data_IF_853522132103
#
_entry.id   IF_853522132103
#
_cell.length_a   1.000
_cell.length_b   1.000
_cell.length_c   1.000
_cell.angle_alpha   90.00
_cell.angle_beta   90.00
_cell.angle_gamma   90.00
#
_symmetry.space_group_name_H-M   'P 1'
#
loop_
_entity.id
_entity.type
_entity.pdbx_description
1 polymer ?
#
# COMPACT_ATOMS: atom_id res chain seq x y z
N UNK A 1 -26.87 52.25 -11.92
CA UNK A 1 -25.56 51.77 -12.93
C UNK A 1 -24.28 51.31 -12.43
N UNK A 2 -24.80 50.77 -11.40
CA UNK A 2 -23.22 49.72 -10.62
C UNK A 2 -24.01 48.85 -10.25
N UNK A 3 -23.74 47.74 -11.10
CA UNK A 3 -23.77 46.36 -10.81
C UNK A 3 -22.85 45.85 -11.18
N UNK A 4 -21.95 44.87 -10.79
CA UNK A 4 -20.97 43.98 -10.75
C UNK A 4 -20.02 44.42 -11.31
N UNK A 5 -18.93 45.09 -10.47
CA UNK A 5 -17.61 44.44 -9.84
C UNK A 5 -17.55 42.88 -9.69
N UNK A 6 -17.46 42.16 -10.23
CA UNK A 6 -17.22 40.53 -9.69
C UNK A 6 -15.46 40.98 -9.50
N UNK A 7 -15.49 40.45 -8.38
CA UNK A 7 -14.04 40.01 -7.51
C UNK A 7 -13.59 39.04 -8.75
N UNK A 8 -12.44 39.92 -9.44
CA UNK A 8 -11.26 38.85 -10.00
C UNK A 8 -10.58 38.29 -8.91
N UNK A 9 -10.64 37.47 -8.28
CA UNK A 9 -9.96 36.57 -7.13
C UNK A 9 -8.51 36.96 -7.71
N UNK A 10 -7.56 36.87 -7.19
CA UNK A 10 -5.98 37.19 -7.85
C UNK A 10 -5.65 35.74 -8.49
N UNK A 11 -6.36 34.55 -7.90
CA UNK A 11 -5.65 33.25 -7.81
C UNK A 11 -6.28 32.69 -9.69
N UNK A 12 -6.61 33.68 -10.29
CA UNK A 12 -7.05 32.89 -11.28
C UNK A 12 -6.11 34.07 -12.67
N UNK A 13 -5.17 34.51 -12.10
CA UNK A 13 -3.99 34.78 -13.08
C UNK A 13 -2.99 33.31 -13.24
N UNK A 14 -2.66 33.36 -14.06
CA UNK A 14 -1.77 32.13 -14.53
C UNK A 14 -0.31 32.68 -13.80
N UNK A 15 0.15 32.63 -12.74
CA UNK A 15 1.74 32.97 -12.38
C UNK A 15 2.39 32.06 -13.17
N UNK A 16 3.25 32.93 -14.12
CA UNK A 16 3.98 31.82 -14.77
C UNK A 16 5.58 31.71 -13.92
N UNK A 17 5.29 30.05 -13.23
CA UNK A 17 6.48 29.75 -11.90
C UNK A 17 8.05 29.11 -13.07
N UNK A 18 8.22 30.51 -12.52
CA UNK A 18 9.81 30.14 -13.35
C UNK A 18 11.12 29.26 -12.79
N UNK A 19 10.84 28.84 -11.27
CA UNK A 19 12.21 28.56 -10.91
C UNK A 19 11.09 27.04 -9.90
N UNK A 20 11.84 26.07 -9.55
CA UNK A 20 11.54 24.94 -8.89
C UNK A 20 11.60 25.82 -7.22
N UNK A 21 12.31 26.46 -6.30
CA UNK A 21 11.91 27.46 -5.34
C UNK A 21 10.44 28.29 -5.34
N UNK A 22 10.28 28.88 -6.72
CA UNK A 22 8.99 30.00 -7.02
C UNK A 22 8.15 28.74 -7.09
N UNK A 23 8.19 27.48 -7.62
CA UNK A 23 7.24 26.53 -7.55
C UNK A 23 6.67 26.26 -6.36
N UNK A 24 7.53 25.56 -5.09
CA UNK A 24 7.24 24.91 -3.86
C UNK A 24 6.50 26.20 -3.27
N UNK A 25 7.05 27.43 -3.25
CA UNK A 25 6.79 28.59 -2.25
C UNK A 25 5.03 29.12 -2.84
N UNK A 26 4.67 28.89 -4.36
CA UNK A 26 3.31 29.13 -4.42
C UNK A 26 2.57 27.59 -4.38
N UNK A 27 2.90 26.55 -3.62
CA UNK A 27 2.10 25.74 -3.43
C UNK A 27 0.89 25.77 -2.10
N UNK A 28 -0.43 25.77 -2.60
CA UNK A 28 -1.26 26.35 -1.85
C UNK A 28 -2.31 25.39 -1.95
N UNK A 29 -2.81 24.94 0.43
CA UNK A 29 -4.16 23.73 0.06
C UNK A 29 -4.87 23.83 0.01
N UNK A 30 -5.58 25.49 -0.26
CA UNK A 30 -6.65 26.16 -0.94
C UNK A 30 -7.22 25.73 -2.26
N UNK A 31 -5.89 25.46 -2.89
CA UNK A 31 -6.01 25.44 -4.32
C UNK A 31 -7.15 24.14 -4.56
N UNK A 32 -7.86 23.94 -5.39
CA UNK A 32 -8.71 22.83 -5.88
C UNK A 32 -8.08 21.73 -7.23
N UNK A 33 -8.23 20.89 -6.50
CA UNK A 33 -7.52 19.54 -6.99
C UNK A 33 -8.31 19.21 -8.45
N UNK A 34 -7.74 18.39 -9.09
CA UNK A 34 -8.49 17.52 -10.34
C UNK A 34 -9.36 16.44 -9.56
N UNK A 35 -10.75 16.29 -10.53
CA UNK A 35 -11.13 15.47 -9.42
C UNK A 35 -10.59 13.94 -9.97
N UNK A 36 -10.03 13.58 -10.78
CA UNK A 36 -9.62 12.35 -11.26
C UNK A 36 -7.55 12.21 -10.72
N UNK A 37 -7.84 10.98 -10.22
CA UNK A 37 -6.56 10.16 -9.40
C UNK A 37 -5.85 10.20 -10.08
N UNK A 38 -4.47 10.14 -10.63
CA UNK A 38 -3.71 9.43 -11.27
C UNK A 38 -3.42 8.46 -11.07
N UNK A 39 -2.64 8.39 -9.93
CA UNK A 39 -1.45 7.40 -9.16
C UNK A 39 -2.49 6.11 -8.97
N UNK A 40 -2.77 4.96 -8.98
CA UNK A 40 -3.11 3.60 -8.69
C UNK A 40 -2.86 3.24 -7.10
N UNK A 41 -4.11 3.08 -6.20
CA UNK A 41 -3.94 2.02 -4.61
C UNK A 41 -3.70 1.12 -4.81
N UNK A 42 -2.40 0.23 -3.98
CA UNK A 42 -2.69 -1.37 -3.99
C UNK A 42 -3.15 -1.13 -2.98
N UNK A 43 -4.05 -2.18 -2.57
CA UNK A 43 -4.11 -3.08 -1.09
C UNK A 43 -3.54 -4.24 -0.72
N UNK A 44 -3.12 -4.78 0.41
CA UNK A 44 -2.58 -5.99 0.64
C UNK A 44 -4.08 -6.51 0.60
N UNK A 45 -4.44 -7.61 0.55
CA UNK A 45 -5.66 -8.29 1.08
C UNK A 45 -4.88 -9.53 2.13
N UNK A 46 -5.86 -9.45 3.54
CA UNK A 46 -5.95 -10.44 4.58
C UNK A 46 -7.04 -10.88 5.27
N UNK A 47 -6.89 -11.34 6.32
CA UNK A 47 -8.39 -11.44 7.48
C UNK A 47 -9.06 -10.92 7.39
N UNK A 48 -8.42 -9.49 7.74
CA UNK A 48 -9.33 -8.07 8.00
C UNK A 48 -10.21 -7.67 6.73
N UNK A 49 -9.71 -7.68 5.89
CA UNK A 49 -10.95 -7.18 4.75
C UNK A 49 -10.82 -8.40 3.23
N UNK A 50 -11.11 -9.77 3.48
CA UNK A 50 -10.77 -10.67 2.82
C UNK A 50 -12.30 -10.94 2.12
N UNK A 51 -13.64 -10.75 3.06
CA UNK A 51 -14.79 -10.70 2.95
C UNK A 51 -15.37 -9.59 1.80
N UNK A 52 -16.56 -9.55 1.14
CA UNK A 52 -17.03 -9.61 -0.58
C UNK A 52 -17.51 -7.59 0.17
N UNK A 53 -18.19 -7.39 1.08
CA UNK A 53 -18.62 -6.43 1.58
C UNK A 53 -17.66 -5.56 1.78
N UNK A 54 -16.53 -5.75 2.62
CA UNK A 54 -15.39 -4.92 2.80
C UNK A 54 -14.26 -4.93 1.26
N UNK A 55 -14.30 -5.79 0.27
CA UNK A 55 -13.84 -5.22 -0.64
C UNK A 55 -14.61 -4.36 -1.83
N UNK A 56 -15.94 -4.18 -1.49
CA UNK A 56 -16.68 -3.52 -1.98
C UNK A 56 -16.73 -2.34 -1.79
N UNK A 57 -16.08 -2.06 -0.47
CA UNK A 57 -15.96 -0.86 0.23
C UNK A 57 -14.58 -0.31 -0.07
N UNK A 58 -13.68 -0.90 0.06
CA UNK A 58 -12.48 -0.63 -0.43
C UNK A 58 -12.49 -0.05 -1.97
N UNK A 59 -12.90 -1.07 -2.71
CA UNK A 59 -13.06 -1.00 -4.24
C UNK A 59 -13.84 0.73 -4.75
N UNK A 60 -14.80 0.98 -3.73
CA UNK A 60 -15.72 2.41 -3.36
C UNK A 60 -14.91 3.37 -3.64
N UNK A 61 -14.01 2.85 -2.33
CA UNK A 61 -12.83 3.98 -1.68
C UNK A 61 -11.47 4.45 -2.67
N UNK A 62 -11.79 3.29 -3.63
CA UNK A 62 -10.52 3.89 -4.48
C UNK A 62 -9.30 2.63 -4.44
N UNK A 63 -9.59 1.69 -4.36
CA UNK A 63 -8.39 0.46 -4.67
C UNK A 63 -8.70 -0.46 -5.98
N UNK A 64 -7.57 0.14 -6.79
CA UNK A 64 -6.75 -0.32 -7.89
C UNK A 64 -6.60 -1.60 -7.93
N UNK A 65 -6.07 -2.07 -7.20
CA UNK A 65 -4.92 -3.67 -7.25
C UNK A 65 -5.17 -4.31 -5.74
N UNK A 66 -5.18 -5.34 -5.77
CA UNK A 66 -5.63 -6.30 -4.68
C UNK A 66 -4.32 -7.42 -4.91
N UNK A 67 -3.72 -6.95 -3.86
CA UNK A 67 -1.79 -7.62 -3.26
C UNK A 67 -2.43 -9.03 -2.69
N UNK A 68 -1.88 -10.39 -2.82
CA UNK A 68 -1.97 -11.30 -2.27
C UNK A 68 -0.75 -11.50 -2.11
N UNK A 69 -0.37 -12.11 -0.53
CA UNK A 69 0.63 -12.15 -0.03
C UNK A 69 1.00 -13.72 0.26
N UNK A 70 1.78 -14.49 -0.45
CA UNK A 70 2.08 -15.36 -0.48
C UNK A 70 3.34 -16.16 0.62
N UNK A 71 3.63 -14.93 1.31
CA UNK A 71 4.52 -15.41 2.15
C UNK A 71 3.80 -16.12 3.72
N UNK A 72 2.32 -16.32 3.41
CA UNK A 72 1.35 -16.53 4.29
C UNK A 72 0.51 -16.91 3.83
N UNK A 73 -0.57 -18.20 4.93
CA UNK A 73 -1.93 -18.63 3.80
C UNK A 73 -1.39 -19.63 3.19
N UNK A 74 -2.47 -20.44 2.85
CA UNK A 74 -2.67 -21.82 1.65
C UNK A 74 -3.35 -20.83 0.31
N UNK A 75 -3.08 -22.07 -0.44
CA UNK A 75 -3.71 -21.89 -1.60
C UNK A 75 -5.10 -21.87 -1.58
N UNK A 76 -6.05 -22.74 -0.54
CA UNK A 76 -7.11 -22.27 -0.91
C UNK A 76 -7.78 -20.66 -0.07
N UNK A 77 -6.90 -20.20 0.56
CA UNK A 77 -7.07 -18.89 1.43
C UNK A 77 -7.20 -18.05 0.13
N UNK A 78 -6.01 -18.19 -0.50
CA UNK A 78 -5.69 -17.17 -1.75
C UNK A 78 -7.22 -17.37 -2.89
N UNK A 79 -7.26 -18.91 -3.15
CA UNK A 79 -8.49 -18.67 -4.08
C UNK A 79 -9.57 -18.39 -3.70
N UNK A 80 -9.89 -18.81 -2.45
CA UNK A 80 -11.59 -17.87 -2.08
C UNK A 80 -11.30 -16.53 -1.78
N UNK A 81 -9.66 -15.78 -1.72
CA UNK A 81 -9.66 -14.55 -1.44
C UNK A 81 -9.71 -14.17 -3.23
N UNK A 82 -9.36 -14.22 -4.00
CA UNK A 82 -9.74 -14.38 -5.43
C UNK A 82 -11.01 -13.98 -5.61
N UNK A 83 -11.89 -15.49 -5.32
CA UNK A 83 -13.22 -15.36 -5.13
C UNK A 83 -14.07 -14.36 -5.23
N UNK A 84 -13.71 -13.72 -3.74
CA UNK A 84 -14.49 -12.51 -3.27
C UNK A 84 -14.15 -11.70 -3.44
N UNK A 85 -13.22 -11.16 -4.47
CA UNK A 85 -12.66 -10.27 -5.49
C UNK A 85 -13.77 -10.02 -6.35
N UNK A 86 -13.43 -11.47 -7.03
CA UNK A 86 -14.49 -11.37 -8.43
C UNK A 86 -16.19 -11.01 -8.02
N UNK A 87 -16.40 -11.28 -7.26
CA UNK A 87 -17.85 -11.71 -6.71
C UNK A 87 -18.04 -9.78 -6.00
N UNK A 88 -17.35 -9.03 -5.33
CA UNK A 88 -17.39 -7.89 -5.07
C UNK A 88 -17.33 -6.71 -6.52
N UNK A 89 -16.56 -7.25 -7.53
CA UNK A 89 -16.52 -6.57 -9.00
C UNK A 89 -18.16 -6.70 -9.36
N UNK A 90 -18.76 -8.14 -9.06
CA UNK A 90 -20.13 -8.69 -10.16
C UNK A 90 -20.58 -7.17 -9.69
N UNK A 91 -20.80 -6.75 -8.75
CA UNK A 91 -22.22 -5.75 -8.08
C UNK A 91 -21.98 -4.36 -8.52
N UNK A 92 -20.75 -4.16 -9.18
CA UNK A 92 -20.53 -2.91 -9.73
C UNK A 92 -21.39 -2.53 -11.23
N UNK A 93 -22.21 -1.71 -11.43
CA UNK A 93 -22.49 -1.01 -12.68
C UNK A 93 -21.35 -0.81 -13.54
N UNK A 94 -20.64 0.26 -12.74
CA UNK A 94 -19.60 1.06 -13.17
C UNK A 94 -18.65 0.23 -13.87
N UNK A 95 -17.62 0.50 -15.11
CA UNK A 95 -16.49 -0.19 -15.47
C UNK A 95 -15.40 -0.51 -15.05
N UNK A 96 -15.52 -0.61 -13.38
CA UNK A 96 -14.65 -0.13 -11.97
C UNK A 96 -13.27 -1.73 -12.68
N UNK A 97 -12.36 -2.01 -12.85
CA UNK A 97 -11.33 -2.99 -12.76
C UNK A 97 -10.67 -2.43 -11.75
N UNK A 98 -10.20 -4.16 -11.37
CA UNK A 98 -9.24 -4.09 -10.40
C UNK A 98 -8.19 -5.04 -11.02
N UNK A 99 -6.90 -4.63 -10.89
CA UNK A 99 -6.05 -6.31 -11.04
C UNK A 99 -5.80 -6.78 -9.65
N UNK A 100 -5.37 -8.09 -10.05
CA UNK A 100 -4.86 -8.71 -8.96
C UNK A 100 -3.78 -9.49 -8.94
N UNK A 101 -2.57 -8.84 -8.01
CA UNK A 101 -1.33 -8.72 -7.97
C UNK A 101 -0.86 -9.94 -7.34
N UNK A 102 -0.02 -10.78 -7.51
CA UNK A 102 0.71 -11.90 -6.63
C UNK A 102 2.05 -11.64 -6.23
N UNK A 103 2.09 -11.65 -5.43
CA UNK A 103 3.62 -11.09 -4.46
C UNK A 103 4.51 -12.64 -4.00
N UNK A 104 5.13 -12.83 -4.17
CA UNK A 104 5.99 -14.24 -4.32
C UNK A 104 7.00 -14.00 -2.88
N UNK A 105 6.46 -14.95 -2.23
CA UNK A 105 7.79 -15.51 -0.99
C UNK A 105 9.11 -15.01 -1.17
N UNK A 106 9.33 -15.30 -2.33
CA UNK A 106 11.74 -14.77 -2.50
C UNK A 106 11.95 -15.80 -1.20
N UNK A 107 13.40 -15.79 -1.46
CA UNK A 107 14.20 -16.29 -0.82
C UNK A 107 14.58 -15.93 0.50
N UNK A 108 13.17 -16.63 1.11
CA UNK A 108 13.47 -15.54 2.72
C UNK A 108 14.14 -16.55 3.72
N UNK A 109 15.42 -15.48 4.64
CA UNK A 109 15.99 -16.38 5.49
C UNK A 109 14.93 -16.60 7.01
N UNK A 110 14.14 -17.33 7.10
CA UNK A 110 13.38 -17.41 8.77
C UNK A 110 13.76 -17.97 10.06
N UNK A 111 13.77 -16.92 10.91
CA UNK A 111 14.01 -18.03 12.43
C UNK A 111 13.13 -19.05 12.53
N UNK A 112 13.61 -19.87 13.09
CA UNK A 112 12.42 -20.98 13.80
C UNK A 112 11.75 -20.54 15.09
N UNK A 113 10.46 -21.58 15.34
CA UNK A 113 9.96 -21.12 16.73
C UNK A 113 10.47 -21.09 17.92
N UNK A 114 10.61 -19.93 18.55
CA UNK A 114 11.52 -19.81 19.87
C UNK A 114 10.28 -20.30 20.96
N UNK A 115 11.34 -21.42 21.60
CA UNK A 115 10.63 -22.01 22.82
C UNK A 115 10.88 -21.59 24.20
N UNK A 116 10.22 -20.58 24.30
CA UNK A 116 10.35 -19.13 25.33
C UNK A 116 9.52 -19.61 26.91
N UNK A 117 10.79 -19.96 27.34
CA UNK A 117 10.59 -20.01 29.16
C UNK A 117 10.99 -18.64 29.66
N UNK A 118 11.83 -17.83 28.88
CA UNK A 118 11.81 -16.58 29.38
C UNK A 118 12.49 -15.79 28.57
N UNK A 119 12.31 -14.88 28.25
CA UNK A 119 12.35 -13.59 26.90
C UNK A 119 13.94 -13.30 27.23
N UNK A 120 14.03 -12.65 28.20
CA UNK A 120 15.56 -12.46 28.84
C UNK A 120 16.94 -13.29 28.38
N UNK A 121 16.70 -14.64 28.23
CA UNK A 121 17.16 -15.42 27.41
C UNK A 121 17.61 -15.25 25.89
N UNK A 122 16.22 -15.24 24.73
CA UNK A 122 16.38 -14.65 24.13
C UNK A 122 17.27 -13.82 23.48
N UNK A 123 17.62 -12.51 24.21
CA UNK A 123 18.58 -11.47 23.51
C UNK A 123 20.03 -12.03 23.65
N UNK A 124 20.50 -13.12 24.64
CA UNK A 124 21.71 -13.21 24.86
C UNK A 124 21.91 -14.51 23.54
N UNK A 125 20.58 -15.22 23.26
CA UNK A 125 21.18 -16.51 22.68
C UNK A 125 21.43 -15.62 21.01
N UNK A 126 20.61 -14.80 20.66
CA UNK A 126 21.15 -13.72 19.67
C UNK A 126 22.27 -13.75 19.35
N UNK A 127 23.11 -12.64 20.84
CA UNK A 127 24.16 -12.24 20.34
C UNK A 127 24.86 -13.77 20.06
N UNK A 128 25.18 -14.62 20.78
CA UNK A 128 26.26 -16.22 20.44
C UNK A 128 25.86 -16.44 19.23
N UNK A 129 24.46 -16.99 18.63
CA UNK A 129 24.45 -17.26 17.35
C UNK A 129 25.08 -16.25 16.34
N UNK A 130 24.80 -14.97 16.36
CA UNK A 130 25.56 -14.43 15.37
C UNK A 130 26.66 -14.12 15.45
N UNK A 131 27.55 -14.35 16.50
CA UNK A 131 29.22 -14.45 16.48
C UNK A 131 29.60 -15.87 16.07
N UNK A 132 28.48 -16.50 16.12
CA UNK A 132 28.77 -18.19 15.51
C UNK A 132 28.88 -18.45 14.00
N UNK A 133 27.60 -17.45 13.54
CA UNK A 133 27.52 -17.43 11.73
C UNK A 133 28.41 -16.86 11.03
N UNK A 134 29.02 -15.83 11.83
CA UNK A 134 30.36 -14.77 11.39
C UNK A 134 31.33 -15.61 11.35
N UNK A 135 31.62 -16.60 12.54
CA UNK A 135 32.64 -17.36 12.62
C UNK A 135 32.87 -18.47 11.44
N UNK A 136 32.07 -19.24 10.82
CA UNK A 136 32.00 -20.41 9.83
C UNK A 136 31.87 -19.82 8.50
N UNK A 137 31.96 -17.88 8.26
CA UNK A 137 32.00 -17.40 7.24
C UNK A 137 33.74 -17.25 6.43
N UNK A 138 34.25 -16.75 7.89
CA UNK A 138 35.90 -16.55 7.57
C UNK A 138 36.46 -17.82 7.40
N UNK A 139 36.15 -19.19 7.33
CA UNK A 139 36.65 -20.46 7.09
C UNK A 139 36.79 -20.99 6.19
N UNK A 140 35.82 -20.38 4.95
CA UNK A 140 35.88 -20.89 3.54
C UNK A 140 36.50 -19.61 2.70
N UNK A 141 37.36 -18.82 2.58
CA UNK A 141 38.23 -18.29 1.71
C UNK A 141 39.80 -19.12 1.72
#
# INVERSE_FOLDING_TARGET
>A
MISKLESINNDDIPVIISTQLEHLCHLNISQQLTLHRKTSIICTIGPACDTVQKLKEMIANGMNIARLNFSHGSHEFHAQTIQNIREALKSKEDMTNVAIALDTKGPEIRTGIIETVNLNYLFVLIQKIAIQLSFQSNNHC
#
